data_IF_189672877119
#
_entry.id   IF_189672877119
#
_cell.length_a   1.000
_cell.length_b   1.000
_cell.length_c   1.000
_cell.angle_alpha   90.00
_cell.angle_beta   90.00
_cell.angle_gamma   90.00
#
_symmetry.space_group_name_H-M   'P 1'
#
loop_
_entity.id
_entity.type
_entity.pdbx_description
1 polymer ?
#
# COMPACT_ATOMS: atom_id res chain seq x y z
N UNK A 1 -20.91 9.67 -7.17
CA UNK A 1 -21.71 10.53 -7.58
C UNK A 1 -20.79 12.02 -7.19
N UNK A 2 -20.80 12.68 -8.67
CA UNK A 2 -19.56 13.11 -8.71
C UNK A 2 -20.19 14.38 -8.33
N UNK A 3 -19.73 14.86 -7.14
CA UNK A 3 -19.81 16.55 -7.19
C UNK A 3 -19.46 17.46 -8.13
N UNK A 4 -20.02 18.34 -8.21
CA UNK A 4 -19.77 19.85 -9.17
C UNK A 4 -19.47 21.02 -8.79
N UNK A 5 -18.83 21.46 -9.14
CA UNK A 5 -18.25 23.22 -9.18
C UNK A 5 -19.61 24.12 -9.40
N UNK A 6 -19.35 25.10 -9.29
CA UNK A 6 -20.35 26.05 -9.93
C UNK A 6 -20.33 26.38 -11.31
N UNK A 7 -19.02 26.50 -11.54
CA UNK A 7 -18.72 26.41 -12.83
C UNK A 7 -19.13 25.26 -13.92
N UNK A 8 -19.62 24.38 -14.02
CA UNK A 8 -20.10 23.07 -14.03
C UNK A 8 -18.88 22.14 -14.68
N UNK A 9 -17.70 22.26 -14.45
CA UNK A 9 -16.37 21.82 -14.84
C UNK A 9 -16.57 20.01 -13.65
N UNK A 10 -16.48 18.89 -14.55
CA UNK A 10 -16.08 17.83 -13.89
C UNK A 10 -14.03 17.59 -12.94
N UNK A 11 -14.86 17.72 -11.82
CA UNK A 11 -14.17 17.83 -10.60
C UNK A 11 -13.36 16.23 -10.57
N UNK A 12 -12.88 15.72 -11.10
CA UNK A 12 -11.88 14.17 -10.77
C UNK A 12 -12.05 14.52 -9.44
N UNK A 13 -12.83 13.13 -8.77
CA UNK A 13 -12.61 13.10 -7.14
C UNK A 13 -11.21 13.00 -6.82
N UNK A 14 -10.68 13.92 -5.99
CA UNK A 14 -9.14 13.32 -5.51
C UNK A 14 -9.02 11.67 -4.86
N UNK A 15 -8.48 11.17 -5.80
CA UNK A 15 -8.47 9.47 -5.25
C UNK A 15 -7.88 9.91 -3.72
N UNK A 16 -8.79 9.05 -2.88
CA UNK A 16 -8.24 8.76 -1.24
C UNK A 16 -6.57 8.71 -1.48
N UNK A 17 -5.97 8.20 -3.01
CA UNK A 17 -4.30 8.23 -2.86
C UNK A 17 -3.83 9.35 -3.12
N UNK A 18 -3.95 10.49 -3.28
CA UNK A 18 -3.76 11.33 -4.30
C UNK A 18 -2.61 12.53 -2.69
N UNK A 19 -1.73 12.58 -3.45
CA UNK A 19 0.01 12.76 -2.74
C UNK A 19 -0.12 13.22 -1.32
N UNK A 20 -1.29 14.10 -0.86
CA UNK A 20 -1.47 14.40 0.46
C UNK A 20 -1.78 13.62 1.44
N UNK A 21 -2.68 13.07 1.46
CA UNK A 21 -3.95 12.43 2.30
C UNK A 21 -3.91 10.86 3.06
N UNK A 22 -2.07 10.63 3.03
CA UNK A 22 -1.48 9.36 3.88
C UNK A 22 -0.09 9.45 4.61
N UNK A 23 0.44 10.87 4.34
CA UNK A 23 1.27 11.88 5.02
C UNK A 23 1.57 11.80 6.15
N UNK A 24 0.54 12.13 6.77
CA UNK A 24 0.85 12.30 8.01
C UNK A 24 2.14 11.08 8.97
N UNK A 25 2.02 10.33 8.66
CA UNK A 25 2.99 9.01 9.84
C UNK A 25 4.54 8.94 8.27
N UNK A 26 4.42 9.23 7.30
CA UNK A 26 5.68 9.30 6.69
C UNK A 26 6.48 10.29 5.92
N UNK A 27 7.82 10.50 6.00
CA UNK A 27 8.42 11.87 5.18
C UNK A 27 8.16 11.26 3.64
N UNK A 28 7.85 12.70 3.48
CA UNK A 28 8.08 12.47 1.77
C UNK A 28 8.56 11.84 1.05
N UNK A 29 10.40 11.78 1.08
CA UNK A 29 11.15 10.54 0.56
C UNK A 29 10.79 8.98 0.74
N UNK A 30 10.17 8.46 1.83
CA UNK A 30 9.88 7.19 2.18
C UNK A 30 8.04 6.86 1.95
N UNK A 31 7.32 7.70 1.44
CA UNK A 31 6.32 7.61 0.76
C UNK A 31 6.59 7.47 -0.46
N UNK A 32 7.57 8.26 -1.46
CA UNK A 32 8.10 8.18 -2.63
C UNK A 32 8.43 6.54 -2.81
N UNK A 33 9.33 6.12 -1.88
CA UNK A 33 9.50 4.90 -2.08
C UNK A 33 8.98 3.45 -2.10
N UNK A 34 7.47 3.68 -0.71
CA UNK A 34 6.64 2.84 -1.17
C UNK A 34 5.89 2.87 -2.04
N UNK A 35 5.08 4.42 -2.51
CA UNK A 35 4.37 4.38 -3.44
C UNK A 35 5.13 3.70 -4.96
N UNK A 36 6.54 3.18 -5.61
CA UNK A 36 6.78 2.80 -5.87
C UNK A 36 6.14 1.10 -6.48
N UNK A 37 6.12 0.36 -4.93
CA UNK A 37 5.83 -1.35 -5.28
C UNK A 37 4.33 -0.98 -4.27
N UNK A 38 3.31 -0.14 -4.50
CA UNK A 38 1.97 -0.19 -4.48
C UNK A 38 1.08 -1.05 -5.46
N UNK A 39 1.39 -0.52 -6.73
CA UNK A 39 0.78 -1.42 -7.76
C UNK A 39 1.73 -2.70 -8.33
N UNK A 40 2.64 -3.20 -7.37
CA UNK A 40 3.15 -4.35 -8.08
C UNK A 40 2.68 -5.62 -7.47
N UNK A 41 2.49 -6.49 -8.41
CA UNK A 41 1.75 -7.80 -7.88
C UNK A 41 2.90 -8.40 -6.77
N UNK A 42 2.58 -9.57 -5.65
CA UNK A 42 2.68 -10.16 -4.94
C UNK A 42 3.54 -11.20 -5.65
N UNK A 43 3.86 -11.02 -6.65
CA UNK A 43 4.97 -12.52 -7.41
C UNK A 43 6.02 -11.42 -8.11
N UNK A 44 6.20 -9.94 -7.66
CA UNK A 44 6.94 -9.22 -8.94
C UNK A 44 8.00 -9.21 -7.14
N UNK A 45 9.29 -8.72 -7.85
CA UNK A 45 10.56 -8.78 -6.80
C UNK A 45 10.50 -9.56 -5.75
N UNK A 46 10.78 -10.67 -5.74
CA UNK A 46 10.31 -12.01 -4.92
C UNK A 46 12.06 -11.90 -4.11
N UNK A 47 12.83 -10.76 -3.66
CA UNK A 47 14.40 -11.07 -3.32
C UNK A 47 14.36 -10.97 -1.61
N UNK A 48 12.95 -10.58 -1.15
CA UNK A 48 12.75 -10.64 0.30
C UNK A 48 12.04 -11.35 0.95
N UNK A 49 12.40 -11.93 2.36
CA UNK A 49 11.59 -12.74 3.17
C UNK A 49 10.93 -12.59 4.48
N UNK A 50 9.57 -12.99 4.71
CA UNK A 50 8.68 -12.69 5.40
C UNK A 50 9.62 -12.92 6.77
N UNK A 51 9.22 -11.66 7.60
CA UNK A 51 10.28 -11.40 8.88
C UNK A 51 9.68 -12.85 10.15
N UNK A 52 8.35 -13.28 10.05
CA UNK A 52 7.61 -14.78 10.84
C UNK A 52 8.47 -15.88 10.25
N UNK A 53 8.74 -15.97 9.43
CA UNK A 53 8.34 -17.98 8.46
C UNK A 53 9.24 -18.23 7.55
N UNK A 54 10.07 -16.87 6.89
CA UNK A 54 11.52 -16.78 5.88
C UNK A 54 10.99 -17.23 4.67
N UNK A 55 10.04 -17.55 4.39
CA UNK A 55 9.26 -17.85 2.71
C UNK A 55 9.85 -16.43 1.97
N UNK A 56 9.93 -16.64 0.69
CA UNK A 56 10.01 -15.57 -0.50
C UNK A 56 8.96 -14.45 -0.10
N UNK A 57 9.47 -13.27 -0.28
CA UNK A 57 8.18 -12.25 -0.38
C UNK A 57 8.38 -10.98 -1.46
N UNK A 58 7.47 -10.98 -1.64
CA UNK A 58 7.77 -9.47 -3.33
C UNK A 58 8.41 -8.12 -2.47
N UNK A 59 8.51 -7.40 -3.48
CA UNK A 59 9.12 -5.70 -2.77
C UNK A 59 7.63 -5.52 -2.23
N UNK A 60 6.15 -5.84 -2.76
CA UNK A 60 5.09 -5.21 -2.19
C UNK A 60 5.02 -5.63 -0.94
N UNK A 61 5.42 -6.95 -0.70
CA UNK A 61 4.47 -7.41 0.71
C UNK A 61 5.80 -7.15 1.93
N UNK A 62 6.62 -6.57 1.65
CA UNK A 62 7.88 -6.12 2.54
C UNK A 62 7.34 -4.43 2.76
N UNK A 63 6.72 -3.88 1.56
CA UNK A 63 6.56 -2.57 1.97
C UNK A 63 5.17 -2.15 2.93
N UNK A 64 3.95 -2.99 2.52
CA UNK A 64 2.81 -2.53 2.48
C UNK A 64 2.11 -4.22 3.48
N UNK A 65 2.65 -4.86 3.64
CA UNK A 65 2.62 -6.39 4.64
C UNK A 65 3.34 -6.42 5.92
N UNK A 66 4.07 -5.19 6.00
CA UNK A 66 5.01 -4.95 7.19
C UNK A 66 5.79 -6.09 7.34
N UNK A 67 6.37 -6.38 6.09
CA UNK A 67 7.45 -7.35 5.83
C UNK A 67 7.31 -8.98 5.97
N UNK A 68 5.92 -9.28 6.02
CA UNK A 68 4.87 -10.85 5.92
C UNK A 68 4.51 -11.12 4.96
N UNK A 69 4.33 -12.10 4.49
CA UNK A 69 3.69 -13.13 3.48
C UNK A 69 2.23 -12.93 3.82
N UNK A 70 1.45 -13.09 3.04
CA UNK A 70 -0.13 -12.77 3.67
C UNK A 70 -0.84 -13.84 4.65
N UNK A 71 -0.13 -14.75 4.32
CA UNK A 71 -0.57 -16.26 5.51
C UNK A 71 -0.08 -15.33 6.91
N UNK A 72 1.13 -14.54 7.16
CA UNK A 72 1.54 -14.61 8.21
C UNK A 72 0.68 -13.06 8.01
N UNK A 73 0.63 -12.20 7.74
CA UNK A 73 -0.42 -10.90 8.45
C UNK A 73 -1.50 -11.02 8.26
N UNK A 74 -2.33 -11.73 7.70
CA UNK A 74 -3.74 -11.91 8.15
C UNK A 74 -3.93 -12.40 9.01
N UNK A 75 -2.92 -13.30 9.59
CA UNK A 75 -3.04 -14.12 11.17
C UNK A 75 -2.71 -13.24 12.15
N UNK A 76 -1.73 -12.29 12.17
CA UNK A 76 -1.19 -11.17 13.06
C UNK A 76 -2.51 -10.61 13.40
N UNK A 77 -3.01 -10.07 12.32
CA UNK A 77 -4.12 -8.74 12.16
C UNK A 77 -5.17 -8.73 11.93
N UNK A 78 -6.08 -10.05 11.24
CA UNK A 78 -7.22 -10.70 10.84
C UNK A 78 -7.40 -11.85 11.19
N UNK A 79 -7.17 -12.49 13.09
CA UNK A 79 -7.60 -13.46 13.26
C UNK A 79 -8.91 -13.87 13.37
N UNK A 80 -9.43 -15.18 12.84
CA UNK A 80 -10.59 -15.68 12.43
C UNK A 80 -11.51 -15.58 13.98
N UNK A 81 -12.11 -15.05 14.28
CA UNK A 81 -13.16 -15.30 15.13
C UNK A 81 -13.27 -16.68 16.26
#
# INVERSE_FOLDING_TARGET
MTQKTLDGKDVEEPSIWSDGSFAETLGPADMKAKMRTFHMKHDEEMNFNCSKCKAKISAHNKDWHNGMCDACFNREFFPEE
#
